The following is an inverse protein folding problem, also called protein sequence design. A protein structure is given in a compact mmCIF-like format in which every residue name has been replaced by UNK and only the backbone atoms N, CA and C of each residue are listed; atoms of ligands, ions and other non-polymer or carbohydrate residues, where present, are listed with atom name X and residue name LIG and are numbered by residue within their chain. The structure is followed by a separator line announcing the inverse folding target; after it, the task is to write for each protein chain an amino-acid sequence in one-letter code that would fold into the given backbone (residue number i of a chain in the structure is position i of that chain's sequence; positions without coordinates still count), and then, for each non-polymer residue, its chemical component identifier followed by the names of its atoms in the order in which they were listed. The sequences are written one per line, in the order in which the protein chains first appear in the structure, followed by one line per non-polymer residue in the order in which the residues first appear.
data_IF_504584509058
#
_entry.id   IF_504584509058
#
_cell.length_a   1.000
_cell.length_b   1.000
_cell.length_c   1.000
_cell.angle_alpha   90.00
_cell.angle_beta   90.00
_cell.angle_gamma   90.00
#
_symmetry.space_group_name_H-M   'P 1'
#
loop_
_entity.id
_entity.type
_entity.pdbx_description
1 polymer ?
#
# COMPACT_ATOMS: atom_id res chain seq x y z
N UNK A 1 -22.54 -3.75 -26.99
CA UNK A 1 -22.03 -3.24 -26.38
C UNK A 1 -19.99 -3.04 -26.87
N UNK A 2 -19.84 -1.89 -27.53
CA UNK A 2 -19.13 -1.99 -28.89
C UNK A 2 -17.45 -2.55 -28.53
N UNK A 3 -16.67 -3.52 -28.76
CA UNK A 3 -15.68 -3.82 -28.41
C UNK A 3 -14.53 -3.14 -28.42
N UNK A 4 -14.38 -2.11 -29.05
CA UNK A 4 -13.77 -1.00 -29.81
C UNK A 4 -12.04 -0.55 -28.93
N UNK A 5 -11.19 -0.23 -29.44
CA UNK A 5 -9.99 0.04 -28.60
C UNK A 5 -9.87 1.58 -28.23
N UNK A 6 -10.77 2.06 -28.92
CA UNK A 6 -11.27 3.38 -28.76
C UNK A 6 -11.85 3.52 -26.69
N UNK A 7 -12.68 2.52 -26.52
CA UNK A 7 -13.64 2.19 -25.41
C UNK A 7 -12.83 1.81 -24.59
N UNK A 8 -10.97 0.86 -24.88
CA UNK A 8 -10.50 0.20 -24.16
C UNK A 8 -9.74 1.18 -23.32
N UNK A 9 -9.49 2.20 -24.54
CA UNK A 9 -8.28 3.70 -23.76
C UNK A 9 -9.13 4.09 -22.59
N UNK A 10 -10.14 4.69 -23.03
CA UNK A 10 -10.95 5.01 -22.21
C UNK A 10 -10.96 4.45 -20.52
N UNK A 11 -11.26 2.85 -20.39
CA UNK A 11 -11.15 2.53 -19.10
C UNK A 11 -9.92 2.54 -18.62
N UNK A 12 -9.02 2.41 -19.44
CA UNK A 12 -7.80 2.51 -18.81
C UNK A 12 -6.69 3.66 -18.74
N UNK A 13 -7.39 5.30 -19.02
CA UNK A 13 -7.26 6.35 -18.56
C UNK A 13 -7.79 6.51 -17.22
N UNK A 14 -9.27 6.43 -17.42
CA UNK A 14 -10.00 6.59 -16.25
C UNK A 14 -9.46 5.62 -14.68
N UNK A 15 -9.15 4.03 -14.78
CA UNK A 15 -8.06 3.92 -14.17
C UNK A 15 -6.84 4.55 -13.99
N UNK A 16 -5.96 4.80 -14.78
CA UNK A 16 -4.87 5.37 -14.40
C UNK A 16 -4.84 6.71 -13.84
N UNK A 17 -6.03 7.62 -13.71
CA UNK A 17 -6.00 8.84 -13.56
C UNK A 17 -6.87 9.09 -11.96
N UNK A 18 -7.52 7.94 -12.04
CA UNK A 18 -8.33 8.05 -10.55
C UNK A 18 -9.74 8.33 -11.05
N UNK A 19 -10.61 8.01 -9.92
CA UNK A 19 -11.78 8.82 -10.26
C UNK A 19 -11.83 9.83 -9.28
N UNK A 20 -13.38 10.63 -9.95
CA UNK A 20 -12.94 12.09 -9.02
C UNK A 20 -13.38 12.05 -7.70
N UNK A 21 -13.77 11.09 -7.34
CA UNK A 21 -13.89 10.98 -5.59
C UNK A 21 -12.45 10.80 -5.08
N UNK A 22 -11.93 9.95 -6.13
CA UNK A 22 -10.18 10.03 -5.54
C UNK A 22 -9.17 10.77 -5.24
N UNK A 23 -9.82 11.65 -6.60
CA UNK A 23 -8.90 13.21 -6.54
C UNK A 23 -9.06 13.58 -5.46
N UNK A 24 -10.42 13.86 -5.57
CA UNK A 24 -11.18 15.02 -4.21
C UNK A 24 -10.76 13.96 -2.75
N UNK A 25 -10.53 12.80 -2.80
CA UNK A 25 -10.26 12.59 -1.09
C UNK A 25 -8.39 12.77 -1.13
N UNK A 26 -7.95 12.50 -2.61
CA UNK A 26 -6.64 13.30 -2.17
C UNK A 26 -6.22 14.94 -2.33
N UNK A 27 -7.07 15.73 -3.00
CA UNK A 27 -6.95 17.03 -2.47
C UNK A 27 -7.31 17.35 -0.94
N UNK A 28 -8.14 17.01 -0.47
CA UNK A 28 -8.80 17.21 0.91
C UNK A 28 -7.39 16.91 1.95
N UNK A 29 -6.93 15.41 1.68
CA UNK A 29 -6.13 15.15 2.51
C UNK A 29 -4.65 16.18 2.67
N UNK A 30 -4.89 16.82 1.27
CA UNK A 30 -3.27 17.96 1.19
C UNK A 30 -4.09 18.77 1.84
N UNK A 31 -5.55 19.53 1.85
CA UNK A 31 -6.16 20.43 2.68
C UNK A 31 -6.04 20.54 4.01
N UNK A 32 -6.35 19.59 5.02
CA UNK A 32 -6.04 19.35 5.93
C UNK A 32 -4.97 19.22 6.88
N UNK A 33 -4.06 19.07 5.87
CA UNK A 33 -2.34 19.23 6.73
C UNK A 33 -2.00 20.59 6.98
N UNK A 34 -2.23 20.61 8.51
CA UNK A 34 -0.95 21.62 8.86
C UNK A 34 -0.07 20.42 9.72
N UNK A 35 0.57 20.65 9.37
CA UNK A 35 2.17 20.05 9.85
C UNK A 35 2.45 18.37 9.47
N UNK A 36 3.90 18.02 9.12
CA UNK A 36 4.25 17.23 8.51
C UNK A 36 4.43 16.71 7.18
N UNK A 37 4.69 17.30 6.06
CA UNK A 37 5.10 16.24 4.88
C UNK A 37 4.37 17.69 3.77
N UNK A 38 5.17 18.65 3.87
CA UNK A 38 4.09 20.05 2.82
C UNK A 38 4.41 19.83 1.48
N UNK A 39 6.04 19.50 1.59
CA UNK A 39 6.04 19.18 -0.62
C UNK A 39 5.83 18.41 -1.19
N UNK A 40 5.62 17.19 -0.66
CA UNK A 40 5.25 16.40 -1.93
C UNK A 40 3.94 16.17 -2.37
N UNK A 41 3.18 17.11 -1.50
CA UNK A 41 1.75 17.03 -2.01
C UNK A 41 0.89 18.08 -2.73
N UNK A 42 1.29 19.72 -2.82
CA UNK A 42 0.99 20.67 -3.70
C UNK A 42 1.37 19.60 -5.22
N UNK A 43 2.43 18.98 -5.45
CA UNK A 43 2.73 18.49 -6.61
C UNK A 43 1.77 17.11 -7.04
N UNK A 44 1.24 16.77 -6.51
CA UNK A 44 0.15 15.88 -6.58
C UNK A 44 -1.29 16.49 -8.02
N UNK A 45 -1.59 17.54 -6.99
CA UNK A 45 -2.45 18.49 -7.96
C UNK A 45 -2.16 19.01 -9.06
N UNK A 46 -0.39 19.12 -9.79
CA UNK A 46 0.26 19.52 -10.64
C UNK A 46 -0.04 18.74 -11.71
N UNK A 47 0.33 17.02 -10.72
CA UNK A 47 0.37 16.19 -11.81
C UNK A 47 -1.00 15.32 -12.36
N UNK A 48 -2.24 15.45 -11.61
CA UNK A 48 -3.61 15.35 -11.88
C UNK A 48 -3.87 15.43 -12.80
N UNK A 49 -3.58 16.52 -13.73
CA UNK A 49 -3.79 17.33 -15.15
C UNK A 49 -2.61 17.34 -15.93
N UNK A 50 -1.94 16.48 -15.37
CA UNK A 50 -1.05 16.14 -16.55
C UNK A 50 -0.96 14.86 -17.61
N UNK A 51 -1.17 14.92 -18.88
CA UNK A 51 -1.00 13.74 -19.69
C UNK A 51 0.20 12.85 -19.61
N UNK A 52 -0.06 11.78 -19.72
CA UNK A 52 1.18 10.58 -19.17
C UNK A 52 1.11 10.22 -20.43
N UNK A 53 2.61 9.91 -21.08
CA UNK A 53 3.72 9.92 -22.01
C UNK A 53 3.48 8.67 -23.21
N UNK A 54 2.13 8.25 -23.03
CA UNK A 54 1.56 6.99 -23.92
C UNK A 54 0.49 7.57 -24.52
N UNK A 55 0.09 8.91 -23.63
CA UNK A 55 -1.61 9.54 -24.42
C UNK A 55 -0.75 9.74 -25.70
N UNK A 56 0.19 10.33 -25.81
CA UNK A 56 0.42 11.38 -27.04
C UNK A 56 1.33 10.09 -28.26
N UNK A 57 1.65 8.64 -27.55
CA UNK A 57 2.45 7.51 -28.52
C UNK A 57 0.68 6.94 -29.11
N UNK A 58 1.32 6.95 -30.47
CA UNK A 58 0.46 6.09 -31.42
C UNK A 58 -0.55 6.14 -31.78
N UNK A 59 -0.95 7.72 -31.68
CA UNK A 59 -2.40 8.18 -31.95
C UNK A 59 -3.28 7.70 -32.98
N UNK A 60 -2.00 7.45 -34.70
CA UNK A 60 -3.28 6.95 -35.72
C UNK A 60 -3.95 5.55 -35.45
N UNK A 61 -3.30 4.85 -34.48
CA UNK A 61 -3.96 3.20 -34.41
C UNK A 61 -4.30 3.27 -32.75
N UNK A 62 -5.17 2.89 -32.52
CA UNK A 62 -6.20 2.77 -31.74
C UNK A 62 -5.70 1.52 -30.67
N UNK A 63 -5.63 0.50 -31.28
CA UNK A 63 -5.17 -0.75 -31.13
C UNK A 63 -3.44 -0.93 -30.28
N UNK A 64 -2.79 0.20 -30.98
CA UNK A 64 -1.28 0.60 -30.53
C UNK A 64 -1.28 1.22 -29.44
N UNK A 65 -1.85 2.16 -29.40
CA UNK A 65 -2.08 2.87 -28.23
C UNK A 65 -2.52 2.77 -27.48
N UNK A 66 -3.44 1.69 -26.99
CA UNK A 66 -3.61 1.18 -26.18
C UNK A 66 -2.76 0.24 -25.71
N UNK A 67 -1.81 -0.71 -26.38
CA UNK A 67 -1.18 -1.56 -25.92
C UNK A 67 0.25 -0.58 -24.89
N UNK A 68 0.33 0.04 -25.72
CA UNK A 68 1.22 1.07 -25.26
C UNK A 68 1.16 1.39 -23.83
N UNK A 69 0.16 1.94 -23.91
CA UNK A 69 -0.27 2.78 -22.46
C UNK A 69 -1.02 1.58 -21.19
N UNK A 70 -1.14 0.27 -21.60
CA UNK A 70 -1.33 -0.40 -21.02
C UNK A 70 -0.18 -1.71 -20.61
N UNK A 71 0.66 -1.31 -21.39
CA UNK A 71 2.29 -1.63 -20.60
C UNK A 71 3.20 -0.85 -19.87
N UNK A 72 3.18 0.82 -20.29
CA UNK A 72 3.70 1.74 -19.33
C UNK A 72 3.37 1.60 -17.86
N UNK A 73 4.06 1.67 -17.24
CA UNK A 73 4.39 1.90 -15.46
C UNK A 73 3.23 3.14 -15.10
N UNK A 74 2.50 2.90 -14.37
CA UNK A 74 1.36 4.16 -13.76
C UNK A 74 2.52 5.44 -13.48
N UNK A 75 2.22 6.64 -14.10
CA UNK A 75 3.11 8.11 -13.33
C UNK A 75 3.75 7.68 -11.82
N UNK A 76 4.94 7.60 -11.76
CA UNK A 76 5.75 6.90 -10.37
C UNK A 76 5.52 7.95 -9.74
N UNK A 77 4.68 9.38 -9.82
CA UNK A 77 4.54 10.38 -8.44
C UNK A 77 3.04 9.34 -7.85
N UNK A 78 2.45 8.29 -8.25
CA UNK A 78 1.06 7.48 -7.75
C UNK A 78 1.85 6.51 -6.79
N UNK A 79 2.85 5.80 -7.25
CA UNK A 79 3.32 4.66 -6.31
C UNK A 79 4.01 5.46 -5.13
N UNK A 80 4.93 6.48 -5.30
CA UNK A 80 5.66 7.09 -4.37
C UNK A 80 4.51 7.63 -2.94
N UNK A 81 3.21 8.30 -3.80
CA UNK A 81 2.28 8.84 -2.73
C UNK A 81 2.05 7.56 -1.29
N UNK A 82 1.82 6.17 -2.18
CA UNK A 82 1.73 5.15 -1.93
C UNK A 82 2.80 4.42 -0.81
N UNK A 83 3.97 4.65 -0.99
CA UNK A 83 4.90 4.48 0.14
C UNK A 83 5.11 5.65 1.03
N UNK A 84 4.62 7.06 0.84
CA UNK A 84 4.82 7.89 1.64
C UNK A 84 3.27 7.48 2.88
N UNK A 85 1.96 7.13 2.67
CA UNK A 85 1.24 6.74 2.98
C UNK A 85 1.61 5.73 3.86
N UNK A 86 2.36 4.44 3.90
CA UNK A 86 2.81 3.21 4.16
C UNK A 86 3.38 3.66 5.08
N UNK A 87 4.31 4.55 4.93
CA UNK A 87 5.81 5.25 5.81
C UNK A 87 4.97 5.72 6.82
N UNK A 88 3.68 6.77 6.55
CA UNK A 88 3.23 7.83 7.58
C UNK A 88 2.70 6.28 8.79
N UNK A 89 1.85 5.67 8.01
CA UNK A 89 1.38 4.87 9.41
C UNK A 89 2.24 3.84 10.25
N UNK A 90 3.72 3.44 9.29
CA UNK A 90 4.83 2.98 9.67
C UNK A 90 5.20 3.47 11.29
N UNK A 91 5.48 4.89 10.94
CA UNK A 91 6.25 6.10 11.44
C UNK A 91 4.96 6.27 13.08
N UNK A 92 3.73 5.65 13.40
CA UNK A 92 2.72 6.00 14.12
C UNK A 92 2.59 4.74 14.74
N UNK A 93 2.95 4.12 14.22
CA UNK A 93 2.64 2.35 14.68
C UNK A 93 3.95 2.35 15.76
N UNK A 94 5.09 2.48 14.90
CA UNK A 94 6.69 2.72 15.75
C UNK A 94 6.30 3.51 16.84
N UNK A 95 6.15 4.29 16.98
CA UNK A 95 5.49 5.70 18.51
C UNK A 95 4.56 4.65 19.24
N UNK A 96 3.75 4.40 18.93
CA UNK A 96 2.83 3.72 19.82
C UNK A 96 2.87 2.80 20.46
N UNK A 97 3.14 1.15 19.80
CA UNK A 97 3.53 0.26 19.86
C UNK A 97 4.91 -0.52 21.06
N UNK A 98 4.78 -0.43 21.65
CA UNK A 98 6.28 -0.89 22.21
C UNK A 98 6.69 -2.52 22.01
N UNK A 99 6.76 -2.81 20.47
CA UNK A 99 6.81 -4.08 20.01
C UNK A 99 8.15 -4.06 19.25
N UNK A 100 9.03 -4.84 18.87
CA UNK A 100 10.03 -4.76 17.90
C UNK A 100 9.70 -5.37 16.65
N UNK A 101 9.13 -3.82 15.97
CA UNK A 101 8.48 -4.37 14.66
C UNK A 101 9.57 -3.85 13.19
N UNK A 102 8.94 -4.58 12.36
CA UNK A 102 9.78 -4.47 10.98
C UNK A 102 8.27 -4.46 9.98
N UNK A 103 8.53 -3.70 8.87
CA UNK A 103 7.64 -2.93 8.35
C UNK A 103 7.91 -3.32 6.95
N UNK A 104 7.19 -4.07 6.02
CA UNK A 104 7.24 -4.48 4.14
C UNK A 104 6.01 -3.64 3.66
N UNK A 105 6.19 -3.47 2.42
CA UNK A 105 5.18 -3.35 1.80
C UNK A 105 5.07 -4.51 0.69
N UNK A 106 3.57 -5.01 0.45
CA UNK A 106 3.85 -5.79 -0.49
C UNK A 106 2.77 -5.86 -1.12
N UNK A 107 2.51 -6.59 -2.29
CA UNK A 107 1.49 -6.49 -3.68
C UNK A 107 1.60 -5.99 -4.77
N UNK A 108 1.19 -5.52 -5.21
CA UNK A 108 1.33 -4.89 -7.14
C UNK A 108 2.32 -3.34 -6.88
N UNK A 109 2.30 -2.48 -6.26
CA UNK A 109 2.72 -1.19 -5.61
C UNK A 109 4.43 -1.62 -5.68
N UNK A 110 4.89 -2.33 -4.85
CA UNK A 110 6.09 -2.43 -4.50
C UNK A 110 7.08 -3.30 -6.20
N UNK A 111 6.35 -3.58 -6.99
CA UNK A 111 6.82 -4.10 -7.69
C UNK A 111 6.77 -3.24 -9.26
N UNK A 112 5.80 -2.59 -9.08
CA UNK A 112 5.66 -1.41 -10.37
C UNK A 112 4.72 -2.02 -11.30
N UNK A 113 3.98 -2.51 -10.91
CA UNK A 113 2.78 -3.47 -11.64
C UNK A 113 1.78 -3.47 -11.41
N UNK A 114 1.34 -2.53 -10.48
CA UNK A 114 0.04 -1.99 -10.02
C UNK A 114 -0.81 -0.98 -11.98
N UNK A 115 -1.88 -1.20 -12.32
CA UNK A 115 -2.14 -0.64 -13.26
C UNK A 115 -3.35 0.92 -12.83
N UNK A 116 -3.92 1.18 -11.87
CA UNK A 116 -4.30 2.07 -10.87
C UNK A 116 -3.76 2.64 -10.28
N UNK A 117 -3.86 4.24 -10.69
CA UNK A 117 -3.19 5.01 -9.53
C UNK A 117 -3.43 5.64 -8.21
N UNK A 118 -4.57 4.88 -8.00
CA UNK A 118 -5.11 4.35 -6.26
C UNK A 118 -5.39 3.50 -6.36
N UNK A 119 -4.17 2.41 -6.57
CA UNK A 119 -4.20 1.29 -6.10
C UNK A 119 -3.67 1.20 -4.04
N UNK A 120 -4.55 0.55 -3.30
CA UNK A 120 -4.42 -0.16 -2.32
C UNK A 120 -2.70 -0.58 -1.87
N UNK A 121 -2.52 -0.52 -0.63
CA UNK A 121 -1.24 -0.87 -0.11
C UNK A 121 -0.90 -1.77 0.78
N UNK A 122 -0.88 -2.52 0.54
CA UNK A 122 -0.77 -3.87 1.40
C UNK A 122 0.16 -3.45 2.77
N UNK A 123 0.72 -3.30 4.20
CA UNK A 123 1.43 -2.99 4.74
C UNK A 123 1.69 -4.25 5.62
N UNK A 124 2.36 -5.09 5.82
CA UNK A 124 3.15 -6.24 6.58
C UNK A 124 3.81 -5.50 7.97
N UNK A 125 3.21 -5.43 8.83
CA UNK A 125 3.72 -4.97 10.34
C UNK A 125 4.15 -6.53 11.25
N UNK A 126 5.54 -6.88 11.10
CA UNK A 126 5.95 -7.99 11.60
C UNK A 126 6.89 -8.14 12.85
N UNK A 127 6.14 -9.10 13.93
CA UNK A 127 6.97 -8.88 14.66
C UNK A 127 8.31 -9.95 14.92
N UNK A 128 9.08 -9.23 15.00
CA UNK A 128 10.22 -9.96 15.38
C UNK A 128 10.64 -10.52 16.89
N UNK A 129 9.99 -10.39 17.60
CA UNK A 129 10.46 -11.38 18.81
C UNK A 129 10.19 -12.61 18.60
N UNK A 130 9.38 -13.29 17.81
CA UNK A 130 9.10 -14.69 17.32
C UNK A 130 9.02 -14.71 16.05
N UNK A 131 9.74 -15.86 15.58
CA UNK A 131 9.66 -16.09 14.13
C UNK A 131 8.79 -18.13 14.73
N UNK A 132 8.25 -18.41 13.31
CA UNK A 132 8.11 -19.57 12.74
C UNK A 132 9.65 -20.51 12.29
N UNK A 133 10.21 -21.52 12.07
CA UNK A 133 10.93 -22.35 11.37
C UNK A 133 10.63 -23.35 11.01
N UNK A 134 11.26 -23.48 9.83
CA UNK A 134 11.42 -25.59 9.37
C UNK A 134 12.63 -26.45 10.18
N UNK A 135 12.12 -27.45 10.54
CA UNK A 135 12.84 -28.01 11.79
C UNK A 135 13.94 -28.64 11.06
N UNK A 136 13.96 -28.81 9.55
CA UNK A 136 14.36 -29.66 8.38
C UNK A 136 15.54 -29.02 8.57
N UNK A 137 15.66 -27.83 8.02
CA UNK A 137 16.76 -26.89 7.90
C UNK A 137 17.99 -26.77 8.99
N UNK A 138 18.96 -26.01 8.54
CA UNK A 138 20.50 -25.32 8.89
C UNK A 138 20.27 -24.80 10.21
N UNK A 139 19.40 -23.68 10.44
CA UNK A 139 19.35 -23.04 11.30
C UNK A 139 19.49 -23.50 13.17
N UNK A 140 19.52 -22.55 13.58
CA UNK A 140 19.70 -22.78 15.26
C UNK A 140 19.06 -21.57 16.02
N UNK A 141 17.89 -22.20 16.74
CA UNK A 141 16.78 -21.05 17.26
C UNK A 141 16.42 -21.49 18.55
N UNK A 142 16.36 -20.60 19.72
CA UNK A 142 15.95 -20.51 21.06
C UNK A 142 14.49 -20.57 20.93
N UNK A 143 13.70 -21.70 21.54
CA UNK A 143 12.43 -21.98 21.80
C UNK A 143 11.84 -20.78 22.89
N UNK A 144 10.36 -20.92 22.01
CA UNK A 144 9.94 -19.85 22.87
C UNK A 144 8.71 -20.30 23.60
N UNK A 145 7.80 -19.92 25.00
CA UNK A 145 6.40 -20.31 25.21
C UNK A 145 5.35 -19.58 24.57
N UNK A 146 5.94 -18.54 23.95
CA UNK A 146 4.20 -17.73 23.19
C UNK A 146 3.77 -19.14 22.08
N UNK A 147 2.71 -18.50 21.83
CA UNK A 147 1.68 -19.38 20.86
C UNK A 147 1.83 -17.92 19.63
N UNK A 148 2.20 -18.42 18.42
CA UNK A 148 1.96 -17.81 17.22
C UNK A 148 0.53 -17.30 16.98
N UNK A 149 -0.54 -17.91 17.02
CA UNK A 149 -1.50 -17.14 17.07
C UNK A 149 -2.08 -15.54 18.17
N UNK A 150 -1.29 -16.52 18.94
CA UNK A 150 -1.66 -15.19 20.37
C UNK A 150 -1.10 -14.27 19.96
N UNK A 151 0.53 -14.26 19.68
CA UNK A 151 0.78 -13.16 19.08
C UNK A 151 0.80 -12.07 17.54
N UNK A 152 0.25 -12.84 16.84
CA UNK A 152 -0.36 -12.31 15.70
C UNK A 152 -1.90 -11.33 16.29
N UNK A 153 -2.43 -12.28 17.17
CA UNK A 153 -3.81 -11.60 17.82
C UNK A 153 -3.43 -10.34 18.36
N UNK A 154 -2.42 -10.62 19.70
CA UNK A 154 -2.25 -9.69 20.32
C UNK A 154 -1.56 -8.19 19.59
N UNK A 155 -0.67 -8.46 18.27
CA UNK A 155 -0.14 -7.57 17.66
C UNK A 155 -1.67 -6.61 16.69
N UNK A 156 -2.33 -7.58 16.40
CA UNK A 156 -3.72 -7.16 15.20
C UNK A 156 -4.55 -5.95 16.43
N UNK A 157 -4.41 -6.24 17.83
CA UNK A 157 -5.73 -5.43 18.65
C UNK A 157 -4.47 -4.05 19.04
N UNK A 158 -3.24 -4.62 19.32
CA UNK A 158 -2.75 -3.37 19.37
C UNK A 158 -2.34 -2.27 18.19
N UNK A 159 -2.42 -2.85 17.19
CA UNK A 159 -2.22 -1.99 15.60
C UNK A 159 -3.54 -1.08 15.59
N UNK A 160 -4.72 -1.83 15.60
CA UNK A 160 -5.84 -1.58 15.74
C UNK A 160 -6.10 -0.36 16.50
N UNK A 161 -6.30 -0.55 17.58
CA UNK A 161 -6.47 0.73 18.70
C UNK A 161 -4.83 1.65 18.85
N UNK A 162 -3.65 1.37 17.93
CA UNK A 162 -3.12 2.74 17.38
C UNK A 162 -3.80 3.21 16.51
N UNK A 163 -3.97 2.61 15.71
CA UNK A 163 -4.80 3.37 14.40
C UNK A 163 -5.89 4.40 14.72
N UNK A 164 -6.49 4.01 15.38
CA UNK A 164 -7.86 4.64 15.69
C UNK A 164 -7.63 5.79 16.68
N UNK A 165 -6.59 6.02 17.08
CA UNK A 165 -6.23 6.77 18.62
C UNK A 165 -5.79 7.58 17.50
N UNK A 166 -4.83 7.06 16.38
CA UNK A 166 -3.53 8.15 15.64
C UNK A 166 -4.43 9.13 14.61
N UNK A 167 -5.13 7.78 13.86
CA UNK A 167 -5.95 8.78 13.21
C UNK A 167 -7.55 8.41 13.45
N UNK A 168 -8.25 9.67 14.03
CA UNK A 168 -9.26 9.90 14.37
C UNK A 168 -10.29 10.11 13.73
N UNK A 169 -9.84 10.79 12.54
CA UNK A 169 -10.40 11.13 11.28
C UNK A 169 -10.70 10.13 9.88
N UNK A 170 -10.01 8.64 10.54
CA UNK A 170 -10.03 7.77 9.34
C UNK A 170 -10.79 6.77 9.80
N UNK A 171 -11.17 6.14 8.34
CA UNK A 171 -11.98 4.85 9.40
C UNK A 171 -10.91 3.82 9.51
N UNK A 172 -11.05 3.10 9.94
CA UNK A 172 -10.28 1.42 10.86
C UNK A 172 -11.18 0.34 10.65
N UNK A 173 -11.31 0.06 9.71
CA UNK A 173 -12.53 -1.35 9.58
C UNK A 173 -11.50 -2.86 9.91
N UNK A 174 -12.03 -3.36 10.55
CA UNK A 174 -12.19 -4.92 11.30
C UNK A 174 -12.62 -5.89 10.94
N UNK A 175 -12.98 -5.93 9.89
CA UNK A 175 -14.16 -6.98 9.45
C UNK A 175 -13.37 -8.48 8.46
N UNK A 176 -12.61 -7.53 8.07
CA UNK A 176 -11.49 -8.58 7.61
C UNK A 176 -11.10 -9.64 8.45
N UNK A 177 -10.98 -10.67 8.48
CA UNK A 177 -9.89 -11.52 8.98
C UNK A 177 -8.38 -11.51 8.95
N UNK A 178 -7.73 -11.07 8.14
CA UNK A 178 -6.66 -10.80 7.82
C UNK A 178 -5.53 -9.87 7.71
N UNK A 179 -6.58 -8.80 7.35
CA UNK A 179 -6.23 -7.34 7.27
C UNK A 179 -7.29 -6.17 8.62
N UNK A 180 -6.43 -5.10 8.97
CA UNK A 180 -7.07 -3.69 9.45
C UNK A 180 -6.93 -2.74 8.44
N UNK A 181 -8.26 -3.13 7.71
CA UNK A 181 -8.06 -1.78 6.71
C UNK A 181 -8.16 -0.36 7.28
N UNK A 182 -7.21 0.54 6.96
CA UNK A 182 -7.94 2.20 7.56
C UNK A 182 -7.84 2.81 6.14
N UNK A 183 -8.59 3.67 5.53
CA UNK A 183 -9.30 4.53 4.83
C UNK A 183 -9.54 6.26 5.30
N UNK A 184 -9.19 7.20 4.77
CA UNK A 184 -9.91 8.04 4.55
C UNK A 184 -9.05 9.25 5.50
N UNK A 185 -9.93 10.74 6.15
CA UNK A 185 -8.84 11.31 7.05
C UNK A 185 -7.87 12.37 6.33
N UNK A 186 -7.04 11.85 6.91
CA UNK A 186 -5.18 12.19 5.76
C UNK A 186 -4.87 11.30 4.97
N UNK A 187 -5.42 10.37 4.46
CA UNK A 187 -4.47 9.32 4.28
C UNK A 187 -5.20 9.45 2.53
N UNK A 188 -3.85 9.07 1.57
CA UNK A 188 -4.01 9.74 0.12
C UNK A 188 -4.43 8.17 -0.37
N UNK A 189 -4.12 7.11 0.38
CA UNK A 189 -4.54 5.85 -0.05
C UNK A 189 -5.42 4.47 0.87
N UNK A 190 -5.83 3.90 0.28
CA UNK A 190 -6.43 2.71 1.48
C UNK A 190 -4.86 2.12 1.47
N UNK A 191 -4.79 1.09 3.11
CA UNK A 191 -3.73 0.87 3.73
C UNK A 191 -4.72 -0.73 4.03
N UNK A 192 -4.42 -1.72 3.43
CA UNK A 192 -4.26 -2.84 4.46
C UNK A 192 -3.26 -3.08 5.31
N UNK A 193 -3.28 -3.08 6.76
CA UNK A 193 -2.43 -3.34 7.77
C UNK A 193 -2.40 -4.93 7.84
N UNK A 194 -1.13 -5.69 7.83
CA UNK A 194 -1.87 -7.15 7.71
C UNK A 194 -0.57 -7.50 9.07
N UNK A 195 -1.22 -7.75 10.40
CA UNK A 195 -0.13 -8.31 11.20
C UNK A 195 0.04 -9.93 10.99
N UNK A 196 1.79 -10.07 10.98
CA UNK A 196 2.34 -10.96 10.68
C UNK A 196 3.82 -11.27 11.46
N UNK A 197 4.21 -12.30 11.28
CA UNK A 197 5.62 -13.02 12.17
C UNK A 197 6.34 -13.61 11.08
N UNK A 198 7.65 -13.91 10.97
CA UNK A 198 8.72 -14.64 10.15
C UNK A 198 8.45 -15.82 10.39
N UNK A 199 8.34 -16.27 8.97
CA UNK A 199 8.95 -18.08 8.57
C UNK A 199 9.71 -18.29 7.72
N UNK A 200 10.73 -18.57 8.51
CA UNK A 200 12.07 -19.13 8.41
C UNK A 200 12.15 -20.66 7.58
N UNK A 201 12.14 -20.73 6.23
CA UNK A 201 11.67 -22.26 5.50
C UNK A 201 13.43 -22.50 5.51
N UNK A 202 13.05 -23.69 5.26
CA UNK A 202 14.35 -24.35 5.34
C UNK A 202 15.19 -24.01 3.76
N UNK A 203 14.52 -23.69 2.47
CA UNK A 203 15.18 -22.79 1.93
C UNK A 203 16.02 -21.27 2.28
N UNK A 204 15.26 -20.79 3.04
CA UNK A 204 15.43 -19.62 3.46
C UNK A 204 16.88 -19.53 4.33
N UNK A 205 16.56 -20.50 5.45
CA UNK A 205 18.03 -21.05 6.23
C UNK A 205 19.41 -21.00 5.14
N UNK A 206 19.31 -21.43 3.94
CA UNK A 206 20.43 -21.88 3.28
C UNK A 206 20.54 -20.41 2.51
N UNK A 207 20.16 -19.39 2.98
CA UNK A 207 20.87 -18.22 1.78
C UNK A 207 21.23 -17.37 3.25
N UNK A 208 21.39 -17.71 4.13
CA UNK A 208 21.69 -16.90 5.64
C UNK A 208 23.42 -17.39 5.78
#
# INVERSE_FOLDING_TARGET
MSNSFSARIERMKSRRKGTFDQLNVARESISNQRIDGLENYALLEGFLDLNESWETRGKQDSATRYVIGAMQPVDNRYTEISFETAKRIENQLVKKLDLNLEFRVQGSVPLDIHIKSFSDVDLLIIDTQMLIYDSDGIGRYTPTNKNDGDVILELRDAARDALKATFPAADVDDNNAKSLRITGGSLQREVDVVPSIWWDTKEYQHTK
#
